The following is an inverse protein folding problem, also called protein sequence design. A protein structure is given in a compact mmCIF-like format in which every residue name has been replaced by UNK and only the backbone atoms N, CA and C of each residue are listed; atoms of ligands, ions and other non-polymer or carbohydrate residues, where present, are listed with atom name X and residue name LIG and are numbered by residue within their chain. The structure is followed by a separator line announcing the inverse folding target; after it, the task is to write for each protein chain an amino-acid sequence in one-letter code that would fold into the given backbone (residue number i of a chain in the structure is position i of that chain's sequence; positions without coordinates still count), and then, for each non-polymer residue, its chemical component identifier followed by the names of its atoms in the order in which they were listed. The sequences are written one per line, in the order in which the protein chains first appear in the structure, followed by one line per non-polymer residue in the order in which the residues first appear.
data_IF_128815967124
#
_entry.id   IF_128815967124
#
_cell.length_a   1.000
_cell.length_b   1.000
_cell.length_c   1.000
_cell.angle_alpha   90.00
_cell.angle_beta   90.00
_cell.angle_gamma   90.00
#
_symmetry.space_group_name_H-M   'P 1'
#
loop_
_entity.id
_entity.type
_entity.pdbx_description
1 polymer ?
#
# COMPACT_ATOMS: atom_id res chain seq x y z
N UNK A 1 8.58 5.41 13.35
CA UNK A 1 6.93 5.04 12.80
C UNK A 1 6.92 3.40 12.72
N UNK A 2 5.48 3.26 12.99
CA UNK A 2 5.09 1.10 12.87
C UNK A 2 3.91 1.29 11.94
N UNK A 3 3.99 0.22 11.21
CA UNK A 3 3.29 0.12 10.05
C UNK A 3 2.68 -1.46 9.83
N UNK A 4 1.36 -1.82 9.06
CA UNK A 4 1.20 -3.11 9.05
C UNK A 4 1.80 -2.92 7.62
N UNK A 5 2.86 -4.02 7.47
CA UNK A 5 3.41 -4.24 5.90
C UNK A 5 3.20 -5.27 5.04
N UNK A 6 2.68 -4.59 3.84
CA UNK A 6 2.44 -5.34 2.87
C UNK A 6 3.44 -5.30 1.45
N UNK A 7 4.20 -6.26 1.99
CA UNK A 7 5.20 -6.53 0.78
C UNK A 7 4.67 -6.94 -0.69
N UNK A 8 3.21 -7.57 -1.20
CA UNK A 8 2.91 -8.21 -2.17
C UNK A 8 3.53 -9.11 -2.38
N UNK A 9 3.21 -9.55 -3.74
CA UNK A 9 3.83 -11.37 -3.98
C UNK A 9 5.16 -11.15 -5.19
N UNK A 10 5.06 -10.00 -5.86
CA UNK A 10 6.30 -10.03 -5.69
C UNK A 10 7.45 -9.46 -5.63
N UNK A 11 7.40 -9.31 -4.78
CA UNK A 11 9.29 -8.92 -3.33
C UNK A 11 9.18 -10.03 -3.19
N UNK A 12 8.23 -10.97 -2.84
CA UNK A 12 8.28 -11.84 -2.11
C UNK A 12 8.99 -13.33 -3.03
N UNK A 13 8.98 -13.67 -4.37
CA UNK A 13 8.79 -14.36 -5.06
C UNK A 13 10.08 -13.92 -6.34
N UNK A 14 9.40 -13.11 -7.23
CA UNK A 14 10.41 -13.05 -8.62
C UNK A 14 11.35 -12.19 -8.30
N UNK A 15 11.20 -10.50 -7.18
CA UNK A 15 12.03 -9.51 -7.28
C UNK A 15 12.36 -9.63 -5.66
N UNK A 16 13.02 -10.71 -5.01
CA UNK A 16 12.99 -10.66 -3.57
C UNK A 16 14.11 -9.71 -2.71
N UNK A 17 14.77 -9.20 -3.88
CA UNK A 17 15.99 -8.07 -3.75
C UNK A 17 15.82 -6.93 -3.01
N UNK A 18 13.99 -6.60 -3.90
CA UNK A 18 13.40 -5.36 -3.53
C UNK A 18 12.86 -5.59 -2.21
N UNK A 19 12.29 -6.75 -1.21
CA UNK A 19 12.12 -6.99 -0.02
C UNK A 19 13.40 -6.81 1.01
N UNK A 20 14.72 -7.42 0.48
CA UNK A 20 15.71 -7.03 1.48
C UNK A 20 16.31 -5.50 1.79
N UNK A 21 15.56 -4.80 -0.04
CA UNK A 21 16.11 -3.79 0.24
C UNK A 21 15.69 -2.63 1.18
N UNK A 22 14.02 -3.25 1.47
CA UNK A 22 13.14 -2.75 2.01
C UNK A 22 13.15 -2.21 3.48
N UNK A 23 13.91 -3.51 3.74
CA UNK A 23 14.10 -3.63 5.06
C UNK A 23 15.26 -2.67 5.69
N UNK A 24 16.19 -2.99 4.85
CA UNK A 24 17.03 -2.17 5.65
C UNK A 24 17.46 -0.19 5.22
N UNK A 25 16.54 -0.09 3.92
CA UNK A 25 15.86 1.40 3.80
C UNK A 25 15.10 1.70 4.94
N UNK A 26 14.08 0.92 5.29
CA UNK A 26 13.30 1.36 6.79
C UNK A 26 13.86 1.22 7.99
N UNK A 27 14.70 0.51 8.10
CA UNK A 27 15.44 0.45 9.61
C UNK A 27 16.42 1.35 9.46
N UNK A 28 17.31 2.18 8.58
CA UNK A 28 17.96 3.15 8.47
C UNK A 28 16.92 4.57 8.92
N UNK A 29 15.59 4.55 8.62
CA UNK A 29 15.05 5.41 8.42
C UNK A 29 13.82 5.44 9.60
N UNK A 30 14.23 4.78 10.45
CA UNK A 30 13.10 4.46 11.56
C UNK A 30 11.66 3.77 11.40
N UNK A 31 11.47 3.46 10.20
CA UNK A 31 9.85 2.38 9.68
C UNK A 31 10.29 1.61 10.76
N UNK A 32 9.27 0.99 11.41
CA UNK A 32 8.98 -0.55 11.75
C UNK A 32 8.33 -1.09 11.08
N UNK A 33 8.28 -2.08 11.02
CA UNK A 33 7.68 -3.17 10.21
C UNK A 33 6.65 -4.30 10.53
N UNK A 34 5.70 -4.40 10.43
CA UNK A 34 4.79 -5.41 11.23
C UNK A 34 4.33 -6.06 10.12
N UNK A 35 4.77 -7.38 9.53
CA UNK A 35 4.35 -8.56 8.80
C UNK A 35 3.27 -9.18 9.26
N UNK A 36 3.30 -9.73 10.73
CA UNK A 36 2.92 -10.92 10.95
C UNK A 36 1.25 -10.57 11.56
N UNK A 37 0.97 -8.83 11.56
CA UNK A 37 -0.33 -8.58 11.07
C UNK A 37 -1.33 -8.96 9.79
N UNK A 38 -0.25 -9.09 9.06
CA UNK A 38 -0.93 -9.06 7.82
C UNK A 38 -0.10 -10.52 7.06
N UNK A 39 0.62 -11.90 7.91
CA UNK A 39 0.77 -12.45 7.73
C UNK A 39 -0.11 -13.78 6.57
N UNK A 40 -1.45 -13.59 6.67
CA UNK A 40 -2.42 -14.43 6.30
C UNK A 40 -2.79 -13.19 4.80
N UNK A 41 -2.54 -12.39 4.44
CA UNK A 41 -3.14 -11.53 3.76
C UNK A 41 -2.98 -12.17 2.22
N UNK A 42 -3.74 -11.89 1.39
CA UNK A 42 -3.85 -12.76 -0.30
C UNK A 42 -3.54 -11.72 -1.03
N UNK A 43 -2.88 -12.03 -2.37
CA UNK A 43 -2.72 -11.16 -3.48
C UNK A 43 -3.84 -10.28 -4.30
N UNK A 44 -3.31 -8.61 -3.74
CA UNK A 44 -4.26 -7.98 -4.62
C UNK A 44 -5.23 -8.43 -5.91
N UNK A 45 -4.81 -9.07 -6.53
CA UNK A 45 -5.24 -9.36 -7.92
C UNK A 45 -4.71 -8.61 -8.93
N UNK A 46 -3.58 -7.39 -8.45
CA UNK A 46 -3.24 -6.88 -9.53
C UNK A 46 -3.72 -6.33 -10.84
N UNK A 47 -4.96 -6.01 -10.30
CA UNK A 47 -5.82 -5.41 -11.53
C UNK A 47 -6.72 -6.34 -12.38
N UNK A 48 -5.95 -7.64 -12.42
CA UNK A 48 -6.66 -8.73 -12.90
C UNK A 48 -7.95 -9.32 -12.76
N UNK A 49 -7.76 -9.87 -11.36
CA UNK A 49 -9.02 -10.03 -10.84
C UNK A 49 -10.55 -8.86 -10.46
N UNK A 50 -10.07 -7.66 -10.68
CA UNK A 50 -11.14 -7.09 -10.79
C UNK A 50 -11.76 -6.82 -12.16
N UNK A 51 -10.66 -6.64 -13.16
CA UNK A 51 -11.40 -6.86 -14.48
C UNK A 51 -12.24 -8.12 -14.49
N UNK A 52 -12.42 -9.26 -14.16
CA UNK A 52 -12.82 -10.46 -14.15
C UNK A 52 -13.99 -10.42 -13.23
N UNK A 53 -13.98 -10.25 -12.08
CA UNK A 53 -15.03 -10.64 -10.50
C UNK A 53 -14.38 -9.60 -9.51
N UNK A 54 -14.62 -8.06 -10.14
CA UNK A 54 -14.78 -6.92 -8.63
C UNK A 54 -15.12 -7.64 -7.62
N UNK A 55 -16.03 -7.68 -7.19
CA UNK A 55 -16.37 -8.02 -5.95
C UNK A 55 -15.35 -9.25 -5.25
N UNK A 56 -15.16 -10.08 -5.94
CA UNK A 56 -13.83 -10.96 -5.42
C UNK A 56 -12.39 -10.38 -5.12
N UNK A 57 -12.48 -9.57 -6.61
CA UNK A 57 -11.09 -8.50 -6.29
C UNK A 57 -11.06 -7.80 -4.82
N UNK A 58 -12.01 -7.05 -4.82
CA UNK A 58 -12.56 -6.40 -3.17
C UNK A 58 -13.04 -6.98 -1.94
N UNK A 59 -13.31 -8.08 -2.04
CA UNK A 59 -13.65 -8.94 -0.67
C UNK A 59 -12.23 -9.01 -0.36
N UNK A 60 -11.10 -9.69 -1.55
CA UNK A 60 -9.43 -9.93 -0.80
C UNK A 60 -8.85 -8.81 -0.40
N UNK A 61 -9.04 -7.94 -0.96
CA UNK A 61 -8.09 -5.99 -0.43
C UNK A 61 -8.61 -6.04 0.82
N UNK A 62 -10.47 -5.96 0.94
CA UNK A 62 -10.86 -5.90 2.37
C UNK A 62 -11.05 -6.53 3.27
N UNK A 63 -10.48 -7.57 3.02
CA UNK A 63 -9.69 -8.83 3.80
C UNK A 63 -8.47 -8.34 4.91
N UNK A 64 -7.60 -7.81 3.49
CA UNK A 64 -6.09 -7.01 4.09
C UNK A 64 -6.45 -5.80 4.66
N UNK A 65 -7.26 -5.36 4.21
CA UNK A 65 -7.93 -3.39 5.00
C UNK A 65 -7.96 -4.37 6.58
N UNK A 66 -9.38 -5.01 6.67
CA UNK A 66 -9.83 -5.60 8.32
C UNK A 66 -8.67 -6.04 8.87
N UNK A 67 -7.80 -7.27 8.50
CA UNK A 67 -6.45 -7.03 8.96
C UNK A 67 -5.47 -6.36 9.89
N UNK A 68 -4.98 -5.24 8.82
CA UNK A 68 -4.65 -4.10 8.99
C UNK A 68 -5.35 -3.38 10.26
N UNK A 69 -6.33 -3.01 9.83
CA UNK A 69 -7.63 -2.15 11.18
C UNK A 69 -7.55 -2.90 12.52
N UNK A 70 -7.81 -4.25 12.59
CA UNK A 70 -7.29 -5.04 13.69
C UNK A 70 -6.18 -5.14 14.94
N UNK A 71 -4.98 -4.61 13.48
CA UNK A 71 -3.73 -4.30 14.20
C UNK A 71 -3.74 -2.97 14.67
N UNK A 72 -4.55 -2.04 14.63
CA UNK A 72 -4.66 -0.67 14.95
C UNK A 72 -3.15 -0.21 14.47
N UNK A 73 -2.62 -0.50 13.14
CA UNK A 73 -1.45 -0.03 12.15
C UNK A 73 -1.74 0.88 11.09
N UNK A 74 -1.49 1.49 10.69
CA UNK A 74 -1.82 2.22 9.04
C UNK A 74 -0.89 1.05 8.33
N UNK A 75 -1.31 1.26 7.21
CA UNK A 75 -1.17 0.29 5.80
C UNK A 75 -0.14 0.66 5.10
N UNK A 76 1.33 -0.09 5.26
CA UNK A 76 1.80 0.04 3.89
C UNK A 76 2.46 -1.02 3.29
N UNK A 77 2.26 -0.40 1.93
CA UNK A 77 3.34 -1.20 0.42
C UNK A 77 4.33 -0.50 -0.40
N UNK A 78 4.92 -1.41 -0.79
CA UNK A 78 6.27 -0.98 -1.54
C UNK A 78 5.99 -1.47 -3.34
N UNK A 79 4.32 -2.07 -3.29
CA UNK A 79 4.38 -2.12 -4.89
C UNK A 79 3.35 -1.09 -5.44
N UNK A 80 3.69 -0.31 -6.34
CA UNK A 80 2.89 0.40 -7.22
C UNK A 80 1.37 0.14 -7.65
N UNK A 81 1.75 -1.10 -8.13
CA UNK A 81 0.31 -2.03 -8.38
C UNK A 81 -0.52 -2.32 -6.99
N UNK A 82 -0.33 -2.58 -6.31
CA UNK A 82 -0.60 -3.02 -4.95
C UNK A 82 -1.35 -1.53 -4.46
N UNK A 83 -0.89 -0.79 -4.42
CA UNK A 83 -1.01 0.62 -4.15
C UNK A 83 -2.56 1.39 -5.05
N UNK A 84 -2.49 0.85 -6.24
CA UNK A 84 -3.69 1.18 -6.63
C UNK A 84 -4.52 0.49 -7.04
N UNK A 85 -4.07 -0.54 -6.69
CA UNK A 85 -5.65 -1.85 -7.00
C UNK A 85 -5.87 -1.40 -5.39
N UNK A 86 -5.39 -1.40 -4.51
CA UNK A 86 -6.12 -1.17 -2.68
C UNK A 86 -6.78 -0.14 -2.79
N UNK A 87 -6.21 1.34 -3.37
CA UNK A 87 -6.36 2.37 -3.62
C UNK A 87 -8.12 2.33 -4.05
N UNK A 88 -8.60 2.11 -5.17
CA UNK A 88 -9.43 1.86 -5.94
C UNK A 88 -10.43 0.58 -5.28
N UNK A 89 -9.97 -0.29 -4.74
CA UNK A 89 -10.75 -1.28 -3.99
C UNK A 89 -11.65 -0.97 -2.83
N UNK A 90 -10.46 0.42 -1.52
CA UNK A 90 -10.87 1.28 -0.75
C UNK A 90 -11.82 2.04 -1.14
N UNK A 91 -11.82 2.72 -2.16
CA UNK A 91 -12.64 4.24 -2.87
C UNK A 91 -14.04 3.62 -3.19
N UNK A 92 -14.08 2.11 -3.77
CA UNK A 92 -15.66 1.67 -3.54
C UNK A 92 -16.24 1.09 -2.79
N UNK A 93 -15.74 0.66 -1.73
CA UNK A 93 -15.84 0.14 -0.53
C UNK A 93 -16.64 1.32 0.94
N UNK A 94 -15.95 2.63 0.38
CA UNK A 94 -16.37 3.46 1.05
C UNK A 94 -17.03 4.54 0.67
N UNK A 95 -17.03 4.46 -0.63
CA UNK A 95 -18.24 5.32 -1.56
C UNK A 95 -19.94 4.61 -1.56
N UNK A 96 -20.09 3.02 -0.65
CA UNK A 96 -21.13 2.83 -0.77
C UNK A 96 -21.04 1.55 0.67
N UNK A 97 -22.12 2.39 1.27
CA UNK A 97 -22.01 1.20 2.43
C UNK A 97 -22.51 -0.20 2.23
N UNK A 98 -23.59 -0.02 1.76
CA UNK A 98 -24.43 -0.99 1.51
C UNK A 98 -23.41 -2.52 0.95
N UNK A 99 -22.68 -2.10 -0.35
CA UNK A 99 -21.36 -3.07 -0.58
C UNK A 99 -20.43 -3.54 0.12
N UNK A 100 -19.91 -2.69 1.36
CA UNK A 100 -19.23 -2.83 2.30
C UNK A 100 -19.83 -3.67 3.08
N UNK A 101 -21.11 -3.45 3.73
CA UNK A 101 -21.65 -4.25 4.54
C UNK A 101 -22.21 -6.00 3.96
N UNK A 102 -22.24 -6.09 2.54
CA UNK A 102 -22.04 -7.09 1.62
C UNK A 102 -20.68 -7.37 2.14
N UNK A 103 -19.58 -7.07 1.68
CA UNK A 103 -18.06 -8.06 2.01
C UNK A 103 -18.28 -8.10 3.45
N UNK A 104 -18.20 -7.21 4.08
CA UNK A 104 -17.80 -7.61 5.75
C UNK A 104 -18.83 -8.81 6.24
N UNK A 105 -20.48 -9.25 5.83
CA UNK A 105 -20.84 -10.48 5.70
C UNK A 105 -20.38 -11.70 5.28
N UNK A 106 -19.07 -11.95 4.24
CA UNK A 106 -18.31 -12.61 3.38
C UNK A 106 -17.01 -12.95 4.84
N UNK A 107 -16.41 -11.49 5.60
CA UNK A 107 -15.35 -11.54 6.25
C UNK A 107 -15.74 -12.25 7.20
N UNK A 108 -16.88 -12.41 7.81
CA UNK A 108 -17.42 -12.56 9.49
C UNK A 108 -17.25 -14.26 9.58
N UNK A 109 -16.98 -14.76 8.53
CA UNK A 109 -16.46 -16.41 9.12
C UNK A 109 -14.77 -16.30 9.15
N UNK A 110 -14.16 -15.43 9.02
CA UNK A 110 -12.91 -15.01 9.32
C UNK A 110 -13.00 -14.29 10.71
N UNK A 111 -13.67 -13.76 11.30
CA UNK A 111 -13.50 -12.93 12.56
C UNK A 111 -12.97 -11.56 12.09
N UNK A 112 -13.43 -10.96 10.86
CA UNK A 112 -12.93 -9.96 10.32
C UNK A 112 -14.10 -9.53 9.99
N UNK A 113 -13.86 -7.72 9.64
CA UNK A 113 -14.69 -6.88 9.46
C UNK A 113 -13.79 -5.50 9.36
N UNK A 114 -14.14 -5.06 8.33
CA UNK A 114 -13.56 -3.71 7.89
C UNK A 114 -14.62 -2.38 7.75
N UNK A 115 -14.07 -1.63 8.56
CA UNK A 115 -14.70 -0.44 8.97
C UNK A 115 -14.29 1.17 8.52
N UNK A 116 -13.89 0.81 7.32
CA UNK A 116 -13.31 1.84 6.26
C UNK A 116 -12.43 2.96 6.90
N UNK A 117 -11.50 2.81 7.86
CA UNK A 117 -10.21 3.49 7.94
C UNK A 117 -8.80 3.12 7.89
N UNK A 118 -8.72 2.29 6.65
CA UNK A 118 -7.06 2.14 6.41
C UNK A 118 -7.25 3.05 5.28
N UNK A 119 -6.22 3.47 5.04
CA UNK A 119 -5.27 4.28 3.92
C UNK A 119 -4.51 3.74 2.79
N UNK A 120 -4.12 2.88 2.42
CA UNK A 120 -3.21 2.01 1.75
C UNK A 120 -2.31 2.98 1.22
N UNK A 121 -0.57 3.74 1.82
CA UNK A 121 0.18 4.20 1.70
C UNK A 121 1.79 3.35 0.55
N UNK A 122 1.82 3.88 -0.02
CA UNK A 122 3.20 3.78 -0.59
C UNK A 122 4.74 4.02 0.06
N UNK A 123 5.63 3.28 0.52
CA UNK A 123 6.43 3.51 1.12
C UNK A 123 7.38 4.54 -0.30
N UNK A 124 7.42 5.15 -0.70
CA UNK A 124 7.95 6.70 -1.72
C UNK A 124 6.56 7.53 -0.93
N UNK A 125 5.45 7.86 -0.98
CA UNK A 125 4.80 8.78 -0.16
C UNK A 125 5.08 8.46 0.97
N UNK A 126 5.33 8.12 2.11
CA UNK A 126 5.59 7.86 3.12
C UNK A 126 6.65 8.75 3.52
N UNK A 127 8.20 8.58 2.27
CA UNK A 127 9.13 8.94 2.76
C UNK A 127 9.04 10.36 2.59
N UNK A 128 8.37 11.05 1.38
CA UNK A 128 8.36 12.05 0.63
C UNK A 128 7.45 13.48 1.32
N UNK A 129 6.12 12.19 2.39
CA UNK A 129 5.35 13.26 2.65
C UNK A 129 5.26 13.60 4.33
N UNK A 130 5.52 12.22 4.89
CA UNK A 130 5.31 11.76 6.20
C UNK A 130 6.74 12.03 7.22
N UNK A 131 8.04 11.78 6.32
CA UNK A 131 9.14 11.90 7.01
C UNK A 131 10.18 13.30 6.30
N UNK A 132 9.75 13.76 4.83
CA UNK A 132 10.18 14.47 4.36
C UNK A 132 11.16 14.52 3.44
N UNK A 133 11.68 15.23 2.42
CA UNK A 133 13.12 14.51 1.59
C UNK A 133 14.33 15.63 2.53
N UNK A 134 14.18 16.44 3.55
CA UNK A 134 15.34 16.68 3.75
C UNK A 134 16.12 15.91 5.40
N UNK A 135 14.98 15.37 5.41
CA UNK A 135 15.05 13.94 6.53
C UNK A 135 15.98 12.75 5.62
N UNK A 136 15.13 12.43 4.62
CA UNK A 136 15.84 11.42 3.53
C UNK A 136 17.17 11.86 3.47
N UNK A 137 17.54 13.19 2.82
CA UNK A 137 18.56 13.67 2.53
C UNK A 137 19.63 13.38 3.75
N UNK A 138 19.38 14.04 4.73
CA UNK A 138 20.15 13.73 6.00
C UNK A 138 20.66 11.91 6.70
N UNK A 139 20.18 11.40 5.85
CA UNK A 139 20.10 9.58 5.80
C UNK A 139 21.79 9.19 4.83
N UNK A 140 21.81 10.05 3.44
CA UNK A 140 22.16 9.28 2.50
C UNK A 140 24.17 9.75 2.82
N UNK A 141 24.53 8.20 3.20
CA UNK A 141 26.00 8.34 3.31
C UNK A 141 26.84 8.44 2.38
N UNK A 142 26.12 7.70 1.45
CA UNK A 142 26.68 7.51 0.20
C UNK A 142 26.02 8.59 -1.35
N UNK A 143 26.68 9.34 -1.74
CA UNK A 143 25.60 10.10 -2.90
C UNK A 143 26.22 9.87 -4.44
N UNK A 144 25.21 9.05 -4.86
CA UNK A 144 24.95 8.57 -6.21
C UNK A 144 25.46 10.03 -7.48
N UNK A 145 26.14 10.62 -6.82
CA UNK A 145 26.92 11.69 -8.02
C UNK A 145 27.24 11.43 -9.33
N UNK A 146 26.46 11.81 -10.48
CA UNK A 146 27.17 11.61 -11.55
C UNK A 146 26.61 10.37 -12.35
N UNK A 147 25.77 9.37 -11.78
CA UNK A 147 24.48 8.69 -12.24
C UNK A 147 23.51 9.36 -12.90
N UNK A 148 22.70 8.94 -14.01
CA UNK A 148 22.09 9.73 -15.38
C UNK A 148 20.67 8.43 -14.74
N UNK A 149 19.35 8.77 -13.93
CA UNK A 149 18.56 7.89 -13.68
C UNK A 149 17.43 8.83 -14.62
N UNK A 150 16.79 7.57 -14.77
CA UNK A 150 15.12 7.79 -15.51
C UNK A 150 14.45 7.22 -14.36
N UNK A 151 13.80 8.22 -13.72
CA UNK A 151 12.52 7.50 -12.80
C UNK A 151 11.22 6.73 -13.91
N UNK A 152 10.76 5.72 -13.41
CA UNK A 152 9.50 5.06 -13.86
C UNK A 152 9.28 4.91 -13.15
N UNK A 153 7.92 5.84 -12.73
CA UNK A 153 6.53 5.63 -11.51
C UNK A 153 5.69 4.42 -11.90
N UNK A 154 5.61 4.04 -13.00
CA UNK A 154 4.40 3.07 -13.60
C UNK A 154 3.09 3.94 -13.28
N UNK A 155 2.09 3.07 -13.52
CA UNK A 155 0.73 3.89 -13.65
C UNK A 155 0.00 4.29 -12.44
N UNK A 156 -0.09 2.72 -11.64
CA UNK A 156 -0.96 2.81 -10.61
C UNK A 156 -0.62 3.22 -9.19
N UNK A 157 0.85 4.35 -9.07
CA UNK A 157 0.82 5.24 -8.12
C UNK A 157 0.22 6.53 -8.67
N UNK A 158 0.40 6.81 -9.77
CA UNK A 158 -0.11 8.08 -10.58
C UNK A 158 -1.68 8.25 -10.81
N UNK A 159 -2.02 6.57 -11.32
CA UNK A 159 -3.89 6.99 -11.92
C UNK A 159 -4.05 5.29 -11.04
N UNK A 160 -5.70 6.03 -10.78
CA UNK A 160 -6.55 6.91 -11.03
C UNK A 160 -6.49 8.08 -9.96
N UNK A 161 -6.12 9.14 -10.14
CA UNK A 161 -5.30 10.20 -9.33
C UNK A 161 -6.88 10.62 -8.44
N UNK A 162 -8.14 10.34 -8.39
CA UNK A 162 -9.03 10.32 -7.24
C UNK A 162 -9.07 9.30 -6.13
N UNK A 163 -8.97 7.96 -6.70
CA UNK A 163 -8.68 7.49 -5.80
C UNK A 163 -7.43 7.25 -5.10
N UNK A 164 -6.02 7.76 -5.84
CA UNK A 164 -4.76 7.98 -5.32
C UNK A 164 -5.27 9.47 -4.28
N UNK A 165 -6.02 9.86 -4.21
CA UNK A 165 -6.06 11.41 -2.95
C UNK A 165 -5.31 12.47 -3.98
N UNK A 166 -5.26 12.36 -4.88
CA UNK A 166 -4.11 13.59 -5.63
C UNK A 166 -4.83 14.73 -5.12
N UNK A 167 -5.88 15.24 -4.92
CA UNK A 167 -6.60 16.31 -4.82
C UNK A 167 -6.59 16.68 -2.92
N UNK A 168 -6.23 15.78 -2.58
CA UNK A 168 -6.12 16.05 -0.93
C UNK A 168 -4.33 16.37 -0.52
N UNK A 169 -3.54 15.38 -1.29
CA UNK A 169 -2.00 15.59 -1.79
C UNK A 169 -1.41 16.00 -2.86
N UNK A 170 -1.05 17.53 -2.90
CA UNK A 170 -1.27 18.18 -3.94
C UNK A 170 0.34 17.36 -4.82
N UNK A 171 0.76 17.43 -3.57
CA UNK A 171 2.56 17.11 -3.87
C UNK A 171 2.82 15.67 -4.47
N UNK A 172 2.20 15.06 -4.50
CA UNK A 172 2.03 13.51 -5.28
C UNK A 172 1.92 14.34 -6.71
N UNK A 173 1.70 15.20 -7.44
CA UNK A 173 2.16 15.03 -8.87
C UNK A 173 3.51 15.93 -9.17
N UNK A 174 4.26 16.27 -7.99
CA UNK A 174 5.56 16.40 -8.04
C UNK A 174 6.51 15.62 -7.34
N UNK A 175 6.24 14.41 -6.92
CA UNK A 175 7.19 13.58 -6.47
C UNK A 175 7.32 12.30 -7.49
#
# INVERSE_FOLDING_TARGET
MRYAFYPGCVSRGACPELYTATLEVCQILGIELDEESLKGASCTGAGVLQEKNERLGDTLNARTFAMAEKSGLPLMTICSTCQGVMAQANQRLLKNPDYLASINNDLREEGLEYKGTIDPKHLLWIIAEDLGLEFLESKIVRKLSGLKLAPFYGCYIVRPSEALGFSENPGRKQA
#
